data_IF_027794275331
#
_entry.id   IF_027794275331
#
_cell.length_a   1.000
_cell.length_b   1.000
_cell.length_c   1.000
_cell.angle_alpha   90.00
_cell.angle_beta   90.00
_cell.angle_gamma   90.00
#
_symmetry.space_group_name_H-M   'P 1'
#
loop_
_entity.id
_entity.type
_entity.pdbx_description
1 polymer ?
#
# COMPACT_ATOMS: atom_id res chain seq x y z
N UNK A 1 16.83 -0.20 6.30
CA UNK A 1 16.38 -0.82 5.86
C UNK A 1 16.64 -1.02 5.51
N UNK A 2 17.26 -1.79 4.92
CA UNK A 2 16.38 -2.15 3.96
C UNK A 2 16.21 -2.78 3.95
N UNK A 3 16.19 -2.84 3.83
CA UNK A 3 15.25 -3.60 3.19
C UNK A 3 14.79 -4.75 2.89
N UNK A 4 15.54 -4.90 3.76
CA UNK A 4 14.31 -5.31 3.77
C UNK A 4 14.10 -6.40 3.02
N UNK A 5 13.21 -6.22 2.83
CA UNK A 5 12.11 -6.75 1.76
C UNK A 5 12.86 -7.49 0.82
N UNK A 6 13.93 -7.20 0.30
CA UNK A 6 14.68 -7.46 -0.45
C UNK A 6 15.42 -8.76 -0.30
N UNK A 7 15.58 -9.64 1.09
CA UNK A 7 16.19 -10.79 0.98
C UNK A 7 14.93 -11.66 0.52
N UNK A 8 13.90 -11.79 1.30
CA UNK A 8 13.05 -12.50 0.75
C UNK A 8 12.77 -12.98 -0.45
N UNK A 9 12.53 -11.75 -1.50
CA UNK A 9 11.97 -11.81 -2.62
C UNK A 9 13.23 -12.41 -3.48
N UNK A 10 14.44 -11.54 -3.24
CA UNK A 10 15.69 -12.78 -3.93
C UNK A 10 15.10 -13.48 -3.98
N UNK A 11 15.28 -14.65 -3.32
CA UNK A 11 15.54 -15.79 -2.68
C UNK A 11 14.04 -16.66 -3.54
N UNK A 12 13.05 -16.21 -3.81
CA UNK A 12 12.16 -16.57 -4.74
C UNK A 12 12.27 -16.09 -6.46
N UNK A 13 12.94 -15.15 -6.77
CA UNK A 13 13.12 -14.74 -8.18
C UNK A 13 14.37 -15.97 -8.15
N UNK A 14 15.24 -15.95 -7.69
CA UNK A 14 16.07 -16.94 -8.02
C UNK A 14 15.59 -18.54 -8.04
N UNK A 15 14.72 -19.02 -6.95
CA UNK A 15 13.95 -20.35 -7.26
C UNK A 15 13.17 -20.27 -8.64
N UNK A 16 12.43 -19.26 -8.73
CA UNK A 16 11.90 -19.48 -10.20
C UNK A 16 12.96 -19.81 -11.48
N UNK A 17 13.85 -18.76 -11.51
CA UNK A 17 14.79 -19.10 -12.80
C UNK A 17 14.10 -18.86 -14.11
N UNK A 18 12.92 -19.35 -14.68
CA UNK A 18 12.51 -18.88 -15.85
C UNK A 18 11.68 -17.54 -15.89
N UNK A 19 12.18 -16.57 -15.12
CA UNK A 19 11.77 -15.27 -15.87
C UNK A 19 10.46 -14.29 -14.98
N UNK A 20 9.24 -15.44 -14.20
CA UNK A 20 8.86 -15.03 -13.62
C UNK A 20 8.95 -13.86 -12.83
N UNK A 21 8.48 -12.70 -12.61
CA UNK A 21 8.50 -12.26 -11.59
C UNK A 21 7.29 -12.24 -10.77
N UNK A 22 6.17 -12.98 -10.61
CA UNK A 22 5.22 -13.20 -9.99
C UNK A 22 5.27 -14.15 -8.58
N UNK A 23 5.13 -13.35 -7.73
CA UNK A 23 5.37 -14.23 -6.21
C UNK A 23 3.83 -14.96 -6.05
N UNK A 24 4.33 -16.10 -5.29
CA UNK A 24 3.09 -17.32 -5.25
C UNK A 24 2.07 -16.28 -4.10
N UNK A 25 0.75 -16.51 -4.19
CA UNK A 25 -0.03 -15.82 -3.55
C UNK A 25 -0.13 -15.81 -2.32
N UNK A 26 1.49 -16.51 -1.46
CA UNK A 26 0.57 -16.57 -0.16
C UNK A 26 2.06 -16.36 0.18
N UNK A 27 3.18 -15.60 -0.56
CA UNK A 27 4.44 -14.69 -0.32
C UNK A 27 4.81 -14.04 0.76
N UNK A 28 5.50 -14.51 1.87
CA UNK A 28 5.78 -13.54 2.71
C UNK A 28 6.46 -12.80 2.85
N UNK A 29 6.77 -11.02 3.24
CA UNK A 29 7.51 -10.46 2.84
C UNK A 29 8.25 -10.47 4.95
N UNK A 30 9.00 -9.82 5.16
CA UNK A 30 9.51 -9.76 6.88
C UNK A 30 8.67 -8.85 7.46
N UNK A 31 8.09 -8.00 6.75
CA UNK A 31 7.09 -7.72 8.09
C UNK A 31 6.01 -8.41 8.40
N UNK A 32 5.94 -9.74 7.51
CA UNK A 32 4.81 -10.11 7.66
C UNK A 32 3.63 -10.19 7.13
N UNK A 33 4.09 -9.47 5.96
CA UNK A 33 2.75 -9.31 5.11
C UNK A 33 3.00 -10.37 3.76
N UNK A 34 1.61 -10.66 3.55
CA UNK A 34 1.68 -11.02 2.27
C UNK A 34 1.20 -10.82 1.04
N UNK A 35 2.69 -10.83 0.05
CA UNK A 35 2.25 -10.25 -1.16
C UNK A 35 1.83 -10.87 -2.76
N UNK A 36 0.70 -10.43 -3.44
CA UNK A 36 0.13 -11.11 -4.53
C UNK A 36 0.47 -9.71 -5.86
N UNK A 37 1.34 -9.92 -6.52
CA UNK A 37 1.59 -8.83 -7.23
C UNK A 37 3.02 -9.19 -8.14
N UNK A 38 3.88 -7.92 -8.91
CA UNK A 38 4.74 -8.14 -9.42
C UNK A 38 6.08 -7.69 -8.74
N UNK A 39 7.08 -8.87 -9.09
CA UNK A 39 8.84 -8.11 -8.07
C UNK A 39 9.60 -8.04 -9.67
N UNK A 40 10.59 -6.69 -9.26
CA UNK A 40 11.41 -6.53 -10.38
C UNK A 40 12.96 -6.64 -9.51
N UNK A 41 13.67 -7.14 -9.92
CA UNK A 41 14.92 -6.92 -9.24
C UNK A 41 14.57 -6.74 -7.70
N UNK A 42 14.00 -7.87 -7.04
CA UNK A 42 13.40 -7.95 -5.85
C UNK A 42 12.55 -7.16 -4.85
N UNK A 43 12.22 -6.26 -5.64
CA UNK A 43 11.25 -5.41 -5.41
C UNK A 43 9.50 -5.13 -5.98
N UNK A 44 8.84 -4.75 -5.30
CA UNK A 44 7.24 -5.00 -5.28
C UNK A 44 7.31 -4.05 -5.99
N UNK A 45 6.69 -3.79 -7.58
CA UNK A 45 6.85 -3.03 -8.08
C UNK A 45 5.48 -3.29 -8.81
N UNK A 46 4.69 -2.20 -9.32
CA UNK A 46 3.53 -1.84 -10.44
C UNK A 46 2.43 -2.47 -9.26
N UNK A 47 0.61 -2.73 -9.67
CA UNK A 47 -0.21 -3.25 -9.40
C UNK A 47 0.58 -4.23 -8.37
N UNK A 48 -0.71 -4.45 -7.17
CA UNK A 48 -0.49 -5.54 -6.70
C UNK A 48 -1.33 -5.57 -5.23
N UNK A 49 -0.88 -6.61 -4.37
CA UNK A 49 -2.03 -6.30 -3.20
C UNK A 49 -0.90 -6.82 -1.96
N UNK A 50 -0.83 -6.17 -0.65
CA UNK A 50 -0.50 -6.61 0.60
C UNK A 50 -1.62 -6.58 1.63
N UNK A 51 -1.37 -7.97 2.43
CA UNK A 51 -2.46 -8.29 3.30
C UNK A 51 -1.84 -8.17 5.00
N UNK A 52 -1.84 -7.61 5.72
CA UNK A 52 -0.88 -7.48 7.09
C UNK A 52 -1.60 -8.58 8.10
N UNK A 53 -0.45 -8.79 8.79
CA UNK A 53 -1.20 -9.80 9.97
C UNK A 53 -2.38 -9.64 10.91
N UNK A 54 -2.35 -7.76 10.81
CA UNK A 54 -3.10 -7.08 11.88
C UNK A 54 -4.89 -6.82 11.07
N UNK A 55 -4.49 -7.16 9.81
CA UNK A 55 -5.71 -7.02 9.38
C UNK A 55 -5.61 -6.18 8.39
N UNK A 56 -5.29 -5.06 8.52
CA UNK A 56 -4.54 -4.07 7.53
C UNK A 56 -4.39 -4.56 6.14
N UNK A 57 -4.96 -3.38 4.70
CA UNK A 57 -3.95 -4.11 3.65
C UNK A 57 -4.01 -3.18 2.34
N UNK A 58 -3.00 -3.26 1.36
CA UNK A 58 -3.43 -2.19 0.05
C UNK A 58 -3.48 -2.86 -0.72
N UNK A 59 -3.82 -2.14 -1.47
CA UNK A 59 -3.90 -2.62 -2.94
C UNK A 59 -3.83 -1.46 -4.03
N UNK A 60 -3.04 -1.56 -4.61
CA UNK A 60 -2.39 -0.39 -5.73
C UNK A 60 -1.54 -0.57 -6.33
N UNK A 61 -0.38 0.41 -6.64
CA UNK A 61 0.60 0.20 -7.47
C UNK A 61 1.57 0.67 -6.40
N UNK A 62 2.83 0.35 -6.49
CA UNK A 62 4.13 -0.27 -5.79
C UNK A 62 5.21 0.35 -6.82
N UNK A 63 6.39 0.87 -6.36
CA UNK A 63 7.55 1.35 -7.07
C UNK A 63 8.38 1.24 -6.09
N UNK A 64 9.40 0.25 -6.22
CA UNK A 64 10.53 -0.12 -5.85
C UNK A 64 10.40 -0.19 -4.42
N UNK A 65 9.07 -1.19 -3.72
CA UNK A 65 9.02 -1.81 -2.88
C UNK A 65 8.11 -0.76 -2.04
N UNK A 66 7.75 0.64 -2.28
CA UNK A 66 6.95 1.32 -1.91
C UNK A 66 5.34 1.40 -2.17
N UNK A 67 4.52 1.67 -1.82
CA UNK A 67 3.27 2.64 -2.21
C UNK A 67 3.29 3.57 -2.79
N UNK A 68 2.68 3.97 -4.08
CA UNK A 68 3.27 4.53 -5.31
C UNK A 68 2.16 4.43 -6.33
N UNK A 69 1.22 5.90 -6.50
CA UNK A 69 0.56 6.46 -6.82
C UNK A 69 -0.60 6.27 -6.79
N UNK A 70 -1.48 5.27 -7.58
CA UNK A 70 -3.47 4.94 -6.72
C UNK A 70 -3.20 3.95 -5.93
N UNK A 71 -4.04 3.67 -4.74
CA UNK A 71 -4.25 2.83 -4.03
C UNK A 71 -5.41 3.14 -3.19
N UNK A 72 -5.84 1.94 -2.63
CA UNK A 72 -6.52 1.88 -1.55
C UNK A 72 -5.93 1.13 -0.29
N UNK A 73 -5.71 1.99 0.79
CA UNK A 73 -5.16 1.33 2.34
C UNK A 73 -6.74 0.77 2.91
N UNK A 74 -6.61 0.36 3.36
CA UNK A 74 -7.37 -0.36 4.75
C UNK A 74 -6.67 -0.56 6.24
N UNK A 75 -6.90 0.08 6.77
CA UNK A 75 -6.52 0.16 8.25
C UNK A 75 -7.20 -1.07 9.05
N UNK A 76 -5.98 -1.68 9.96
CA UNK A 76 -6.91 -2.35 11.01
C UNK A 76 -7.97 -1.88 11.88
N UNK A 77 -8.00 -0.42 12.03
CA UNK A 77 -8.96 0.24 12.99
C UNK A 77 -10.54 0.04 11.70
N UNK A 78 -10.45 0.20 10.39
CA UNK A 78 -10.94 0.44 9.61
C UNK A 78 -11.44 1.90 8.99
N UNK A 79 -10.52 2.69 9.48
CA UNK A 79 -9.91 3.47 8.20
C UNK A 79 -9.86 2.82 6.90
N UNK A 80 -10.36 3.87 5.94
CA UNK A 80 -10.06 3.78 4.64
C UNK A 80 -9.44 5.12 4.30
N UNK A 81 -8.38 4.86 3.46
CA UNK A 81 -7.73 5.78 2.33
C UNK A 81 -7.78 5.87 1.07
N UNK A 82 -8.31 6.25 0.31
CA UNK A 82 -8.00 5.91 -1.56
C UNK A 82 -7.68 7.11 -2.25
N UNK A 83 -6.64 6.79 -2.81
CA UNK A 83 -5.98 8.24 -3.12
C UNK A 83 -4.72 7.52 -4.03
N UNK A 84 -3.65 8.99 -4.05
CA UNK A 84 -2.97 8.72 -4.52
C UNK A 84 -1.71 8.80 -3.34
N UNK A 85 -0.27 8.30 -3.77
CA UNK A 85 0.80 7.57 -2.33
C UNK A 85 1.78 8.06 -3.18
N UNK A 86 2.67 8.77 -2.19
CA UNK A 86 4.04 9.57 -2.89
C UNK A 86 4.70 8.90 -1.53
N UNK A 87 5.69 7.57 -2.01
CA UNK A 87 6.73 7.18 -1.00
C UNK A 87 6.32 6.43 0.31
N UNK A 88 5.13 5.92 -0.11
CA UNK A 88 4.72 5.32 0.97
C UNK A 88 3.36 6.16 1.83
N UNK A 89 2.97 7.30 1.25
CA UNK A 89 2.68 8.55 2.10
C UNK A 89 1.29 8.85 1.37
N UNK A 90 0.16 8.74 2.04
CA UNK A 90 -1.27 9.97 1.38
C UNK A 90 -0.20 11.24 0.64
N UNK A 91 -0.71 11.01 -0.72
CA UNK A 91 -0.06 12.23 -1.26
C UNK A 91 -1.51 12.41 -2.58
N UNK A 92 -1.42 14.24 -3.31
CA UNK A 92 -2.31 14.81 -4.22
C UNK A 92 -3.68 14.42 -3.64
N UNK A 93 -4.68 14.02 -4.64
CA UNK A 93 -6.01 14.24 -4.16
C UNK A 93 -6.52 12.31 -3.67
N UNK A 94 -7.07 12.60 -2.44
CA UNK A 94 -7.48 11.31 -2.36
C UNK A 94 -8.99 11.50 -0.50
N UNK A 95 -9.84 10.28 -0.42
CA UNK A 95 -10.36 10.40 0.49
C UNK A 95 -9.86 9.49 1.35
N UNK A 96 -9.83 9.83 2.56
CA UNK A 96 -9.72 9.33 3.98
C UNK A 96 -10.96 9.14 4.77
N UNK A 97 -11.50 8.00 5.03
CA UNK A 97 -13.10 7.90 5.56
C UNK A 97 -12.78 7.27 7.05
N UNK A 98 -13.12 7.73 8.69
CA UNK A 98 -12.87 7.46 9.38
C UNK A 98 -14.23 6.73 9.67
N UNK A 99 -14.21 6.66 11.50
CA UNK A 99 -15.12 5.71 11.79
C UNK A 99 -16.54 6.73 12.04
N UNK A 100 -15.38 8.29 12.45
CA UNK A 100 -16.61 9.44 12.64
C UNK A 100 -16.34 10.77 11.77
N UNK A 101 -15.77 10.21 10.28
CA UNK A 101 -15.60 11.22 9.56
C UNK A 101 -15.28 11.40 8.46
N UNK A 102 -15.60 11.53 7.37
CA UNK A 102 -15.00 11.30 6.02
C UNK A 102 -14.64 12.41 5.17
N UNK A 103 -13.00 12.50 4.86
CA UNK A 103 -12.29 13.95 4.37
C UNK A 103 -11.67 13.46 2.51
N UNK A 104 -12.33 14.72 1.81
CA UNK A 104 -11.92 14.27 0.55
C UNK A 104 -11.50 15.62 0.26
N UNK A 105 -9.87 15.48 -0.36
CA UNK A 105 -9.04 16.86 -1.04
C UNK A 105 -7.65 16.62 -0.97
N UNK A 106 -6.98 17.60 -0.94
CA UNK A 106 -5.75 17.12 -0.65
C UNK A 106 -5.10 16.46 0.30
N UNK A 107 -3.73 16.09 -0.18
CA UNK A 107 -2.65 15.54 0.84
C UNK A 107 -1.30 15.73 0.29
N UNK A 108 -0.47 15.70 1.72
CA UNK A 108 0.95 16.12 1.09
C UNK A 108 1.34 15.37 2.37
N UNK A 109 2.57 14.48 1.82
CA UNK A 109 3.39 13.67 3.37
C UNK A 109 2.49 13.02 4.02
N UNK A 110 1.41 12.74 4.06
CA UNK A 110 0.44 12.03 4.80
C UNK A 110 -0.65 12.61 5.77
N UNK A 111 -0.96 14.15 5.42
CA UNK A 111 -1.43 15.28 5.97
C UNK A 111 -2.41 15.65 4.98
N UNK A 112 -3.03 16.06 5.44
CA UNK A 112 -4.48 17.29 4.62
C UNK A 112 -3.64 18.00 4.51
N UNK A 113 -3.34 18.70 3.36
CA UNK A 113 -2.84 19.89 2.89
C UNK A 113 -4.02 20.63 1.82
N UNK A 114 -4.24 21.80 1.83
CA UNK A 114 -4.85 22.26 0.74
C UNK A 114 -6.19 22.24 0.98
N UNK A 115 -7.01 21.87 -0.14
CA UNK A 115 -8.53 22.35 0.00
C UNK A 115 -9.07 20.99 0.37
N UNK A 116 -9.81 20.45 0.66
CA UNK A 116 -10.75 19.88 0.81
C UNK A 116 -11.92 19.88 1.80
N UNK A 117 -12.91 18.52 1.58
CA UNK A 117 -14.08 18.87 2.31
C UNK A 117 -14.33 17.62 3.45
N UNK A 118 -14.75 17.94 4.51
CA UNK A 118 -14.89 17.18 5.62
C UNK A 118 -15.63 17.08 6.08
N UNK A 119 -16.39 15.53 5.97
CA UNK A 119 -18.12 15.47 6.65
C UNK A 119 -17.46 14.58 8.02
N UNK A 120 -18.76 14.85 8.79
CA UNK A 120 -18.38 14.75 10.60
C UNK A 120 -19.54 13.57 10.38
N UNK A 121 -18.75 11.74 9.78
CA UNK A 121 -20.59 10.89 10.42
C UNK A 121 -20.84 10.86 10.96
N UNK A 122 -20.31 11.12 12.58
CA UNK A 122 -21.29 10.53 13.49
C UNK A 122 -22.36 11.54 14.06
N UNK A 123 -22.29 13.07 13.16
CA UNK A 123 -22.81 14.09 13.81
C UNK A 123 -24.48 13.79 12.90
N UNK A 124 -24.80 12.57 12.11
CA UNK A 124 -26.33 12.74 11.57
C UNK A 124 -26.88 11.93 12.88
#
# INVERSE_FOLDING_TARGET
MRPFVPLALTLLLTACGDGESLLPPDARLPDGGRYRGEVVNGLLQGPGRIDYPNGSWYAGNFSNGVFQGQGDWHASNGDVYRGSFEQGLYSGQGSLITHDSDYMGGFKQGRREGEGTLKEGGMS
#
